data_IF_160856825209
#
_entry.id   IF_160856825209
#
_cell.length_a   1.000
_cell.length_b   1.000
_cell.length_c   1.000
_cell.angle_alpha   90.00
_cell.angle_beta   90.00
_cell.angle_gamma   90.00
#
_symmetry.space_group_name_H-M   'P 1'
#
loop_
_entity.id
_entity.type
_entity.pdbx_description
1 polymer ?
#
# COMPACT_ATOMS: atom_id res chain seq x y z
N UNK A 1 -10.35 1.31 14.44
CA UNK A 1 -10.23 1.54 15.43
C UNK A 1 -10.93 0.30 16.22
N UNK A 2 -12.91 0.76 16.37
CA UNK A 2 -13.07 -0.61 16.85
C UNK A 2 -12.79 -2.14 16.67
N UNK A 3 -11.85 -2.52 15.21
CA UNK A 3 -11.72 -4.06 14.89
C UNK A 3 -10.41 -4.36 15.80
N UNK A 4 -9.59 -3.58 16.31
CA UNK A 4 -8.53 -3.41 16.97
C UNK A 4 -8.81 -3.84 18.81
N UNK A 5 -10.24 -3.82 18.88
CA UNK A 5 -10.50 -3.73 20.26
C UNK A 5 -11.17 -5.46 20.44
N UNK A 6 -10.76 -6.26 19.23
CA UNK A 6 -11.74 -7.64 18.99
C UNK A 6 -10.59 -8.70 18.15
N UNK A 7 -9.73 -8.08 17.15
CA UNK A 7 -9.03 -9.12 16.55
C UNK A 7 -7.10 -8.45 16.36
N UNK A 8 -6.67 -9.15 16.65
CA UNK A 8 -5.03 -9.17 16.76
C UNK A 8 -3.95 -8.35 15.97
N UNK A 9 -4.49 -8.90 14.73
CA UNK A 9 -4.26 -8.17 13.40
C UNK A 9 -5.24 -7.84 12.40
N UNK A 10 -5.63 -6.31 12.11
CA UNK A 10 -6.52 -5.60 10.87
C UNK A 10 -5.46 -5.18 9.97
N UNK A 11 -5.98 -5.85 8.50
CA UNK A 11 -5.61 -5.30 7.13
C UNK A 11 -6.18 -4.54 6.48
N UNK A 12 -6.30 -3.30 6.28
CA UNK A 12 -6.98 -2.37 5.38
C UNK A 12 -6.23 -1.99 4.01
N UNK A 13 -7.51 -2.82 2.77
CA UNK A 13 -6.85 -2.51 1.60
C UNK A 13 -7.81 -1.27 1.13
N UNK A 14 -7.04 0.18 0.90
CA UNK A 14 -7.45 1.45 -0.08
C UNK A 14 -6.71 1.96 -0.79
N UNK A 15 -6.76 2.85 -1.24
CA UNK A 15 -5.55 3.71 -2.08
C UNK A 15 -5.41 5.04 -1.14
N UNK A 16 -4.49 4.62 0.20
CA UNK A 16 -4.21 5.55 1.24
C UNK A 16 -3.11 6.46 0.34
N UNK A 17 -2.79 7.15 -1.16
CA UNK A 17 -2.03 7.93 -1.15
C UNK A 17 -1.86 9.53 -0.93
N UNK A 18 -2.63 9.85 -0.67
CA UNK A 18 -2.44 10.98 0.34
C UNK A 18 -2.33 11.25 1.56
N UNK A 19 -3.04 10.51 2.26
CA UNK A 19 -3.05 10.09 3.83
C UNK A 19 -1.59 9.90 3.99
N UNK A 20 -1.19 8.47 3.06
CA UNK A 20 0.27 8.53 3.85
C UNK A 20 1.81 9.00 3.69
N UNK A 21 1.09 10.14 2.69
CA UNK A 21 2.18 10.92 2.53
C UNK A 21 2.28 12.56 3.81
N UNK A 22 0.93 12.78 4.30
CA UNK A 22 0.71 14.00 5.62
C UNK A 22 1.32 12.98 6.54
N UNK A 23 2.32 13.64 7.19
CA UNK A 23 3.52 13.11 8.06
C UNK A 23 2.50 13.50 9.38
N UNK A 24 1.86 14.76 9.46
CA UNK A 24 0.92 14.64 10.86
C UNK A 24 -0.37 14.01 10.60
N UNK A 25 -0.89 13.36 9.83
CA UNK A 25 -2.20 12.35 9.80
C UNK A 25 -1.17 11.36 10.26
N UNK A 26 -0.16 10.68 9.99
CA UNK A 26 0.79 9.22 10.02
C UNK A 26 1.42 9.50 11.28
N UNK A 27 2.26 10.28 11.93
CA UNK A 27 2.50 10.70 13.92
C UNK A 27 1.20 10.59 14.37
N UNK A 28 -0.13 11.34 13.81
CA UNK A 28 -1.10 11.50 14.96
C UNK A 28 -1.82 9.56 14.56
N UNK A 29 -1.86 9.01 13.54
CA UNK A 29 -2.46 7.91 13.52
C UNK A 29 -1.50 6.75 14.61
N UNK A 30 -0.40 6.49 14.08
CA UNK A 30 0.98 6.09 15.35
C UNK A 30 1.00 6.08 16.58
N UNK A 31 0.19 7.41 17.07
CA UNK A 31 0.36 7.80 18.72
C UNK A 31 -1.03 7.13 19.29
N UNK A 32 -2.57 7.70 18.18
CA UNK A 32 -3.30 6.70 18.81
C UNK A 32 -3.16 5.37 18.42
N UNK A 33 -2.44 4.17 17.62
CA UNK A 33 -2.21 2.71 17.76
C UNK A 33 -1.19 2.14 18.99
N UNK A 34 0.26 3.52 19.38
CA UNK A 34 0.30 3.15 20.40
C UNK A 34 -0.44 2.76 21.82
N UNK A 35 -1.15 3.93 21.89
CA UNK A 35 -2.26 3.44 23.15
C UNK A 35 -2.76 2.44 23.07
N UNK A 36 -3.09 1.75 22.28
CA UNK A 36 -3.64 0.09 22.33
C UNK A 36 -2.59 -0.55 21.92
N UNK A 37 -1.44 -0.52 22.04
CA UNK A 37 -0.39 -1.12 22.17
C UNK A 37 -0.45 -2.18 20.44
N UNK A 38 -0.46 -1.30 19.73
CA UNK A 38 -0.85 -1.80 17.94
C UNK A 38 0.34 -1.09 17.51
N UNK A 39 1.09 -1.94 16.71
CA UNK A 39 1.75 -1.10 15.53
C UNK A 39 1.38 -0.70 14.45
N UNK A 40 1.59 -0.12 13.67
CA UNK A 40 1.31 0.48 12.32
C UNK A 40 2.48 -0.24 11.23
N UNK A 41 2.15 -1.37 10.02
CA UNK A 41 3.30 -1.72 9.06
C UNK A 41 2.07 -0.96 7.70
N UNK A 42 2.71 -0.14 7.06
CA UNK A 42 2.41 0.03 5.83
C UNK A 42 2.93 -0.38 4.36
N UNK A 43 2.49 -1.33 3.61
CA UNK A 43 2.73 -2.05 2.52
C UNK A 43 2.16 -1.64 1.60
N UNK A 44 3.51 -0.96 0.87
CA UNK A 44 3.09 -0.25 -0.50
C UNK A 44 3.20 -1.03 -1.78
N UNK A 45 2.03 -1.42 -2.34
CA UNK A 45 1.88 -2.08 -3.56
C UNK A 45 2.70 -1.36 -4.95
N UNK A 46 4.03 -2.09 -5.32
CA UNK A 46 4.57 -1.70 -6.28
C UNK A 46 4.20 -2.02 -7.74
N UNK A 47 3.32 -1.62 -8.73
CA UNK A 47 3.55 -2.32 -9.71
C UNK A 47 3.69 -1.06 -11.05
N UNK A 48 4.26 -1.41 -12.05
CA UNK A 48 4.37 -0.88 -13.32
C UNK A 48 3.49 -0.25 -14.13
N UNK A 49 3.39 1.30 -14.52
CA UNK A 49 2.07 1.82 -15.37
C UNK A 49 1.78 1.26 -16.12
N UNK A 50 2.55 0.00 -16.88
CA UNK A 50 2.37 -0.40 -17.91
C UNK A 50 1.05 -1.72 -17.57
N UNK A 51 1.64 -2.39 -16.79
CA UNK A 51 0.89 -3.60 -15.60
C UNK A 51 -0.45 -3.52 -15.41
N UNK A 52 -0.26 -2.32 -14.78
CA UNK A 52 -1.20 -1.27 -14.21
C UNK A 52 -2.55 -1.48 -15.37
N UNK A 53 -2.49 -0.94 -16.85
CA UNK A 53 -3.05 -0.60 -17.76
C UNK A 53 -3.82 -1.73 -18.07
N UNK A 54 -2.22 -2.74 -18.82
CA UNK A 54 -2.89 -4.44 -19.11
C UNK A 54 -4.07 -4.77 -17.98
N UNK A 55 -4.02 -4.79 -16.95
CA UNK A 55 -4.53 -5.20 -15.79
C UNK A 55 -6.16 -4.77 -15.96
N UNK A 56 -6.39 -3.38 -15.96
CA UNK A 56 -7.17 -2.57 -16.16
C UNK A 56 -7.98 -3.63 -17.29
N UNK A 57 -7.79 -3.39 -18.50
CA UNK A 57 -8.21 -3.94 -19.65
C UNK A 57 -8.67 -5.07 -19.41
N UNK A 58 -7.61 -6.35 -19.19
CA UNK A 58 -8.51 -7.66 -18.74
C UNK A 58 -9.21 -8.05 -17.42
N UNK A 59 -9.19 -7.11 -16.59
CA UNK A 59 -10.34 -6.93 -15.70
C UNK A 59 -11.79 -6.77 -16.18
N UNK A 60 -11.49 -5.32 -17.35
CA UNK A 60 -13.03 -5.11 -18.30
C UNK A 60 -14.07 -4.68 -17.56
N UNK A 61 -13.81 -4.02 -16.63
CA UNK A 61 -15.07 -3.10 -15.81
C UNK A 61 -15.50 -1.75 -16.34
N UNK A 62 -16.68 -1.71 -16.31
CA UNK A 62 -17.27 -0.61 -16.81
C UNK A 62 -16.69 1.13 -16.14
N UNK A 63 -16.29 0.72 -14.81
CA UNK A 63 -16.02 2.09 -14.18
C UNK A 63 -14.70 2.31 -14.79
N UNK A 64 -13.78 1.66 -15.63
CA UNK A 64 -12.43 1.94 -16.00
C UNK A 64 -12.43 2.47 -17.20
N UNK A 65 -13.65 2.40 -18.30
CA UNK A 65 -14.05 3.08 -19.48
C UNK A 65 -13.18 4.34 -20.08
N UNK A 66 -13.79 5.61 -18.77
CA UNK A 66 -13.28 6.65 -19.22
C UNK A 66 -11.57 6.72 -18.94
N UNK A 67 -11.16 6.37 -18.00
CA UNK A 67 -9.56 6.14 -17.63
C UNK A 67 -9.01 5.21 -18.98
N UNK A 68 -9.40 3.70 -19.26
CA UNK A 68 -8.75 3.56 -20.66
C UNK A 68 -9.00 4.74 -21.52
N UNK A 69 -10.29 5.41 -22.23
CA UNK A 69 -9.97 6.32 -23.11
C UNK A 69 -9.01 7.40 -23.27
N UNK A 70 -9.04 8.01 -21.96
CA UNK A 70 -7.89 9.16 -21.24
C UNK A 70 -6.86 8.79 -20.67
N UNK A 71 -5.94 7.69 -21.16
CA UNK A 71 -5.26 6.98 -20.40
C UNK A 71 -3.97 7.94 -19.86
N UNK A 72 -3.54 9.22 -21.05
CA UNK A 72 -2.71 9.91 -20.54
C UNK A 72 -3.03 11.25 -19.85
N UNK A 73 -4.00 11.49 -19.87
CA UNK A 73 -4.64 12.50 -19.19
C UNK A 73 -4.83 11.91 -17.29
N UNK A 74 -5.57 10.58 -17.24
CA UNK A 74 -5.72 9.81 -15.73
C UNK A 74 -4.21 9.45 -15.23
N UNK A 75 -3.19 8.98 -16.09
CA UNK A 75 -1.94 8.59 -15.80
C UNK A 75 -1.08 9.85 -14.82
N UNK A 76 -1.15 11.11 -15.16
CA UNK A 76 -1.23 12.16 -15.10
C UNK A 76 -1.54 12.65 -13.69
N UNK A 77 -2.50 12.02 -13.14
CA UNK A 77 -2.85 12.59 -11.91
C UNK A 77 -2.73 11.37 -10.49
N UNK A 78 -1.92 10.55 -11.28
CA UNK A 78 -2.00 9.34 -10.01
C UNK A 78 -0.38 9.01 -9.77
N UNK A 79 -0.15 9.16 -8.41
CA UNK A 79 1.11 9.35 -8.10
C UNK A 79 1.67 7.46 -7.71
N UNK A 80 2.67 7.07 -8.44
CA UNK A 80 2.76 6.00 -8.09
C UNK A 80 4.63 6.26 -7.29
N UNK A 81 4.76 7.38 -6.98
CA UNK A 81 6.26 7.24 -6.38
C UNK A 81 5.88 6.17 -5.01
N UNK A 82 6.84 5.90 -4.36
CA UNK A 82 6.64 5.01 -2.82
C UNK A 82 7.13 6.24 -1.97
N UNK A 83 6.25 6.11 -0.46
CA UNK A 83 6.27 7.32 0.47
C UNK A 83 7.37 7.11 1.41
N UNK A 84 8.48 7.87 0.61
CA UNK A 84 9.45 7.87 1.26
C UNK A 84 9.83 8.34 2.70
N UNK A 85 8.65 9.22 3.13
CA UNK A 85 8.32 10.02 4.32
C UNK A 85 8.57 8.93 5.54
N UNK A 86 7.65 7.71 5.25
CA UNK A 86 7.80 6.50 5.95
C UNK A 86 8.81 5.97 6.26
N UNK A 87 10.08 5.92 5.24
CA UNK A 87 10.91 4.50 5.86
C UNK A 87 12.05 5.28 6.82
N UNK A 88 11.91 4.86 8.10
CA UNK A 88 12.49 5.04 8.85
C UNK A 88 13.50 3.70 8.55
N UNK A 89 15.19 4.16 8.69
CA UNK A 89 16.00 2.99 8.41
C UNK A 89 16.25 2.15 9.98
N UNK A 90 15.61 2.69 11.14
CA UNK A 90 15.46 2.13 12.45
C UNK A 90 14.42 0.99 12.58
N UNK A 91 13.55 1.14 11.68
CA UNK A 91 12.33 0.70 11.90
C UNK A 91 12.02 -0.66 10.71
N UNK A 92 11.84 -1.64 10.98
CA UNK A 92 12.39 -2.57 9.70
C UNK A 92 11.03 -2.54 8.90
N UNK A 93 9.58 -2.56 9.65
CA UNK A 93 8.79 -2.67 8.71
C UNK A 93 7.78 -1.19 8.78
N UNK A 94 7.81 -0.56 9.37
CA UNK A 94 7.07 0.95 9.22
C UNK A 94 6.69 1.12 7.54
N UNK A 95 7.38 0.48 6.46
CA UNK A 95 7.29 0.82 5.34
C UNK A 95 7.84 -0.71 4.30
N UNK A 96 6.96 -1.73 4.18
CA UNK A 96 7.19 -2.46 3.09
C UNK A 96 6.92 -2.45 1.83
N UNK A 97 7.69 -2.73 0.41
CA UNK A 97 7.47 -2.72 -0.54
C UNK A 97 7.14 -4.29 -1.39
N UNK A 98 6.06 -3.84 -1.83
CA UNK A 98 5.32 -5.18 -2.13
C UNK A 98 5.37 -4.86 -3.64
N UNK A 99 6.25 -5.70 -4.38
CA UNK A 99 6.53 -5.55 -5.86
C UNK A 99 5.41 -6.58 -6.31
N UNK A 100 4.64 -6.13 -7.53
CA UNK A 100 3.94 -6.61 -8.05
C UNK A 100 3.49 -6.87 -9.56
N UNK A 101 4.46 -6.47 -10.33
CA UNK A 101 4.78 -6.18 -12.10
C UNK A 101 4.60 -8.13 -12.68
N UNK A 102 5.00 -8.79 -11.73
CA UNK A 102 5.22 -10.01 -12.25
C UNK A 102 5.11 -10.99 -11.23
N UNK A 103 4.65 -12.32 -11.81
CA UNK A 103 4.56 -13.84 -10.82
C UNK A 103 5.48 -13.58 -9.73
N UNK A 104 6.97 -13.98 -10.85
CA UNK A 104 8.26 -13.79 -9.74
C UNK A 104 8.13 -13.12 -8.48
N UNK A 105 8.04 -11.92 -8.84
CA UNK A 105 7.72 -10.64 -7.96
C UNK A 105 6.98 -10.57 -6.88
N UNK A 106 5.60 -10.82 -7.07
CA UNK A 106 4.51 -10.89 -6.68
C UNK A 106 5.25 -12.44 -5.32
N UNK A 107 5.34 -13.55 -5.55
CA UNK A 107 5.82 -14.82 -4.85
C UNK A 107 6.89 -14.66 -4.30
N UNK A 108 8.40 -13.59 -4.60
CA UNK A 108 8.90 -13.15 -3.62
C UNK A 108 8.31 -12.27 -2.86
N UNK A 109 7.90 -11.36 -3.29
CA UNK A 109 7.12 -9.81 -1.86
C UNK A 109 6.57 -10.39 -1.19
N UNK A 110 5.72 -11.36 -1.63
CA UNK A 110 4.93 -12.36 -0.48
C UNK A 110 5.18 -12.92 0.59
N UNK A 111 6.37 -13.56 -0.07
CA UNK A 111 7.06 -14.64 1.06
C UNK A 111 8.02 -13.68 2.04
N UNK A 112 8.63 -12.55 1.68
CA UNK A 112 9.69 -11.53 1.95
C UNK A 112 8.58 -10.84 3.09
N UNK A 113 7.54 -10.22 3.18
CA UNK A 113 6.78 -9.80 3.96
C UNK A 113 5.96 -10.40 4.57
N UNK A 114 5.57 -11.30 4.12
CA UNK A 114 4.70 -12.79 5.58
C UNK A 114 6.31 -12.77 6.42
N UNK A 115 7.18 -13.00 5.86
CA UNK A 115 8.36 -13.63 7.02
C UNK A 115 8.76 -12.34 7.82
N UNK A 116 8.40 -11.02 7.62
CA UNK A 116 8.57 -9.95 8.62
C UNK A 116 7.64 -10.27 9.22
N UNK A 117 6.24 -9.97 8.60
CA UNK A 117 5.02 -9.83 9.66
C UNK A 117 5.25 -10.89 10.70
N UNK A 118 5.76 -12.40 10.45
CA UNK A 118 5.48 -12.96 11.51
C UNK A 118 6.80 -13.09 12.43
N UNK A 119 7.62 -12.44 12.39
CA UNK A 119 9.11 -12.07 12.96
C UNK A 119 9.06 -10.75 13.94
N UNK A 120 8.31 -9.69 13.20
CA UNK A 120 8.27 -8.46 14.25
C UNK A 120 7.56 -8.46 15.33
#
# INVERSE_FOLDING_TARGET
MEALDYDDMVLINAPFTREIRDNEYISNLKNKLKEKDVRLVVIWVETSVEVCKQRMIARNNDRDTWKLANWDEYIKGVNFNIPSNLDDPDIIDDLLIFKNSSEEEYEKSLKYIVDILETS
#
